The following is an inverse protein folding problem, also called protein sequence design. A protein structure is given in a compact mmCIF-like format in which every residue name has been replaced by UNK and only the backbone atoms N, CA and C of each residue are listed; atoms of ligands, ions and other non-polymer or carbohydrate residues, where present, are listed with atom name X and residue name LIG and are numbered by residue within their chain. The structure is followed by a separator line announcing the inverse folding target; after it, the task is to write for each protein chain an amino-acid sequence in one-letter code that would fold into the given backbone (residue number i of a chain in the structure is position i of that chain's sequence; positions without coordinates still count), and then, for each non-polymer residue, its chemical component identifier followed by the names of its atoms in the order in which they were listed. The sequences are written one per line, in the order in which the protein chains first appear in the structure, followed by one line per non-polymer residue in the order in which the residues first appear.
data_IF_602542118460
#
_entry.id   IF_602542118460
#
_cell.length_a   1.000
_cell.length_b   1.000
_cell.length_c   1.000
_cell.angle_alpha   90.00
_cell.angle_beta   90.00
_cell.angle_gamma   90.00
#
_symmetry.space_group_name_H-M   'P 1'
#
loop_
_entity.id
_entity.type
_entity.pdbx_description
1 polymer ?
#
# COMPACT_ATOMS: atom_id res chain seq x y z
N UNK A 1 -28.49 -46.96 28.19
CA UNK A 1 -28.29 -45.83 29.04
C UNK A 1 -27.05 -45.98 28.86
N UNK A 2 -26.08 -45.50 28.18
CA UNK A 2 -24.58 -44.80 28.22
C UNK A 2 -24.32 -43.15 28.36
N UNK A 3 -23.63 -42.92 29.20
CA UNK A 3 -23.74 -41.71 30.09
C UNK A 3 -22.40 -40.87 29.15
N UNK A 4 -22.48 -40.10 28.93
CA UNK A 4 -21.60 -38.82 28.45
C UNK A 4 -20.27 -39.33 29.02
N UNK A 5 -18.71 -39.47 27.78
CA UNK A 5 -17.87 -39.67 28.17
C UNK A 5 -17.05 -38.06 28.69
N UNK A 6 -16.35 -37.97 29.96
CA UNK A 6 -15.72 -36.86 30.28
C UNK A 6 -14.64 -36.54 29.38
N UNK A 7 -14.90 -34.88 28.57
CA UNK A 7 -13.74 -34.24 28.35
C UNK A 7 -12.89 -34.21 28.88
N UNK A 8 -11.68 -34.66 29.03
CA UNK A 8 -10.37 -34.28 30.01
C UNK A 8 -10.06 -33.26 29.63
N UNK A 9 -10.11 -31.98 30.83
CA UNK A 9 -9.21 -30.75 30.48
C UNK A 9 -7.89 -30.87 30.76
N UNK A 10 -7.36 -30.73 29.53
CA UNK A 10 -6.21 -30.32 29.97
C UNK A 10 -5.60 -29.19 30.66
N UNK A 11 -4.79 -29.65 31.49
CA UNK A 11 -4.23 -28.89 32.98
C UNK A 11 -3.57 -27.97 32.02
N UNK A 12 -3.90 -27.17 32.34
CA UNK A 12 -2.46 -25.54 31.93
C UNK A 12 -1.29 -25.43 32.52
N UNK A 13 -0.59 -26.20 32.13
CA UNK A 13 0.86 -25.85 33.27
C UNK A 13 1.34 -25.09 31.80
N UNK A 14 1.62 -23.74 32.63
CA UNK A 14 2.37 -22.71 32.11
C UNK A 14 3.98 -23.20 32.11
N UNK A 15 3.74 -24.31 31.10
CA UNK A 15 5.86 -24.40 30.43
C UNK A 15 5.61 -22.93 30.08
N UNK A 16 6.72 -22.25 30.27
CA UNK A 16 7.64 -20.95 30.04
C UNK A 16 8.47 -21.86 28.44
N UNK A 17 7.24 -21.25 27.33
CA UNK A 17 7.79 -21.31 26.67
C UNK A 17 8.67 -20.74 26.06
N UNK A 18 10.20 -20.98 26.20
CA UNK A 18 11.17 -20.63 25.52
C UNK A 18 11.18 -19.93 24.00
N UNK A 19 11.28 -18.59 23.51
CA UNK A 19 11.24 -17.92 22.18
C UNK A 19 11.69 -18.78 21.43
N UNK A 20 11.13 -19.09 20.57
CA UNK A 20 11.37 -19.68 18.81
C UNK A 20 13.15 -19.15 18.98
N UNK A 21 14.26 -19.96 18.86
CA UNK A 21 15.23 -19.94 18.20
C UNK A 21 16.49 -21.10 17.89
N UNK A 22 17.10 -20.85 17.23
CA UNK A 22 18.69 -21.91 16.93
C UNK A 22 19.74 -21.58 17.13
N UNK A 23 20.56 -21.67 18.28
CA UNK A 23 21.48 -21.18 18.68
C UNK A 23 22.67 -21.71 17.50
N UNK A 24 22.46 -22.92 17.54
CA UNK A 24 23.19 -23.50 16.68
C UNK A 24 23.49 -23.05 15.46
N UNK A 25 21.68 -22.86 13.67
CA UNK A 25 22.35 -21.94 13.36
C UNK A 25 23.04 -20.71 13.42
N UNK A 26 22.56 -19.86 14.19
CA UNK A 26 23.02 -18.49 14.49
C UNK A 26 24.79 -18.68 14.54
N UNK A 27 25.07 -19.85 15.62
CA UNK A 27 26.77 -19.74 15.91
C UNK A 27 27.19 -20.29 14.26
N UNK A 28 27.13 -21.18 13.62
CA UNK A 28 26.94 -21.85 12.26
C UNK A 28 27.22 -20.42 11.34
N UNK A 29 26.03 -19.70 11.41
CA UNK A 29 26.07 -18.93 10.57
C UNK A 29 27.08 -17.50 10.68
N UNK A 30 27.82 -17.11 11.81
CA UNK A 30 28.65 -15.94 12.16
C UNK A 30 30.35 -16.75 11.88
N UNK A 31 30.38 -18.17 12.39
CA UNK A 31 31.35 -18.75 12.27
C UNK A 31 31.78 -19.01 10.53
N UNK A 32 30.56 -19.34 9.49
CA UNK A 32 30.56 -19.53 8.04
C UNK A 32 30.95 -17.68 7.49
N UNK A 33 30.94 -16.71 8.78
CA UNK A 33 30.97 -15.63 7.51
C UNK A 33 32.14 -15.04 8.00
N UNK A 34 32.79 -15.77 9.27
CA UNK A 34 34.12 -15.62 9.36
C UNK A 34 35.47 -16.21 8.74
N UNK A 35 34.54 -17.27 7.95
CA UNK A 35 35.49 -18.33 6.88
C UNK A 35 35.66 -17.81 5.46
N UNK A 36 34.61 -16.92 5.48
CA UNK A 36 33.89 -16.59 4.14
C UNK A 36 33.61 -15.30 3.70
N UNK A 37 34.48 -14.52 2.89
CA UNK A 37 34.08 -13.09 2.55
C UNK A 37 32.40 -12.93 1.78
N UNK A 38 32.63 -13.74 1.35
CA UNK A 38 31.22 -13.93 -0.08
C UNK A 38 29.58 -14.17 1.29
N UNK A 39 30.36 -15.00 2.06
CA UNK A 39 29.29 -15.40 3.31
C UNK A 39 28.83 -13.86 4.01
N UNK A 40 30.31 -13.10 4.56
CA UNK A 40 30.30 -11.87 5.46
C UNK A 40 29.30 -11.39 4.38
N UNK A 41 29.72 -10.83 3.27
CA UNK A 41 28.73 -9.81 2.74
C UNK A 41 27.76 -10.38 2.75
N UNK A 42 27.05 -11.13 2.33
CA UNK A 42 25.51 -11.97 2.65
C UNK A 42 24.94 -11.48 3.59
N UNK A 43 25.44 -12.31 4.87
CA UNK A 43 25.36 -12.03 6.19
C UNK A 43 24.63 -10.69 6.15
N UNK A 44 25.43 -9.50 6.21
CA UNK A 44 25.42 -8.12 6.28
C UNK A 44 24.38 -7.43 4.98
N UNK A 45 23.90 -8.15 4.54
CA UNK A 45 22.61 -7.28 3.43
C UNK A 45 21.62 -8.46 4.22
N UNK A 46 21.37 -9.20 4.33
CA UNK A 46 20.28 -10.61 4.75
C UNK A 46 19.63 -10.40 6.52
N UNK A 47 20.55 -10.18 6.97
CA UNK A 47 20.13 -10.04 8.45
C UNK A 47 20.60 -9.37 9.34
N UNK A 48 19.77 -8.49 10.37
CA UNK A 48 19.74 -7.68 10.86
C UNK A 48 20.19 -8.53 12.63
N UNK A 49 20.96 -6.81 12.83
CA UNK A 49 21.31 -7.36 14.93
C UNK A 49 19.85 -7.80 15.83
N UNK A 50 18.95 -7.93 15.13
CA UNK A 50 17.68 -8.39 16.16
C UNK A 50 17.26 -10.06 15.62
N UNK A 51 17.67 -10.37 14.21
CA UNK A 51 17.26 -11.65 14.01
C UNK A 51 17.70 -12.38 14.95
N UNK A 52 18.96 -11.99 15.48
CA UNK A 52 19.35 -13.32 15.91
C UNK A 52 18.87 -13.47 17.76
N UNK A 53 18.68 -14.61 18.60
CA UNK A 53 18.18 -14.95 20.09
C UNK A 53 19.22 -14.32 20.94
N UNK A 54 20.32 -14.68 20.70
CA UNK A 54 21.26 -14.75 21.41
C UNK A 54 22.36 -13.22 21.54
N UNK A 55 21.98 -12.77 22.59
CA UNK A 55 22.55 -11.33 22.62
C UNK A 55 24.03 -11.58 22.96
N UNK A 56 24.61 -12.70 23.05
CA UNK A 56 26.24 -12.82 22.92
C UNK A 56 26.19 -12.67 21.25
N UNK A 57 25.52 -13.27 20.40
CA UNK A 57 25.65 -13.56 18.78
C UNK A 57 25.04 -12.35 18.33
N UNK A 58 23.89 -11.54 18.70
CA UNK A 58 24.12 -10.03 18.55
C UNK A 58 25.38 -9.09 18.54
N UNK A 59 25.99 -9.34 19.46
CA UNK A 59 27.44 -8.47 19.62
C UNK A 59 28.53 -8.99 18.83
N UNK A 60 28.24 -9.87 18.85
CA UNK A 60 29.37 -10.76 17.22
C UNK A 60 28.94 -10.16 16.01
N UNK A 61 27.78 -9.68 15.77
CA UNK A 61 27.11 -9.77 14.56
C UNK A 61 27.65 -7.89 14.62
N UNK A 62 27.43 -7.44 15.50
CA UNK A 62 27.48 -5.69 15.26
C UNK A 62 28.71 -5.24 15.34
N UNK A 63 29.58 -5.94 15.93
CA UNK A 63 31.22 -6.13 15.53
C UNK A 63 31.66 -6.13 14.29
N UNK A 64 30.91 -7.43 13.73
CA UNK A 64 31.41 -7.49 12.37
C UNK A 64 30.81 -6.37 11.09
N UNK A 65 29.61 -5.77 11.65
CA UNK A 65 29.06 -5.05 11.08
C UNK A 65 29.72 -3.52 10.82
N UNK A 66 30.42 -3.32 12.06
CA UNK A 66 31.39 -2.30 11.94
C UNK A 66 32.76 -2.57 11.51
N UNK A 67 33.15 -3.56 11.32
CA UNK A 67 34.31 -3.85 10.57
C UNK A 67 33.89 -3.96 9.63
N UNK A 68 32.29 -4.37 8.66
CA UNK A 68 32.12 -4.30 7.21
C UNK A 68 31.83 -2.88 6.67
N UNK A 69 31.52 -2.01 7.35
CA UNK A 69 31.02 -1.12 7.29
C UNK A 69 31.98 0.35 7.16
N UNK A 70 33.26 -0.18 8.08
CA UNK A 70 34.40 0.40 7.82
C UNK A 70 35.74 0.07 7.00
N UNK A 71 35.16 -1.30 5.85
CA UNK A 71 35.71 -1.57 4.74
C UNK A 71 37.30 -2.72 5.53
N UNK A 72 37.10 -2.86 6.83
CA UNK A 72 38.07 -3.88 7.25
C UNK A 72 37.98 -5.50 7.16
N UNK A 73 39.10 -6.02 7.18
CA UNK A 73 38.66 -7.66 7.08
C UNK A 73 38.12 -8.08 8.51
N UNK A 74 37.15 -9.11 8.10
CA UNK A 74 36.09 -9.43 9.08
C UNK A 74 37.09 -11.19 9.47
N UNK A 75 37.23 -11.21 10.43
CA UNK A 75 37.96 -12.07 10.97
C UNK A 75 37.95 -12.59 12.41
N UNK A 76 38.52 -14.19 12.82
CA UNK A 76 38.54 -13.76 14.22
C UNK A 76 39.14 -13.20 15.42
N UNK A 77 40.41 -12.20 14.78
CA UNK A 77 41.10 -11.33 15.53
C UNK A 77 40.33 -9.99 15.66
N UNK A 78 39.97 -9.72 14.31
CA UNK A 78 39.41 -8.38 14.01
C UNK A 78 37.91 -7.94 14.83
N UNK A 79 37.41 -9.22 14.84
CA UNK A 79 36.22 -9.44 14.98
C UNK A 79 36.43 -9.19 17.18
N UNK A 80 37.01 -10.10 17.55
CA UNK A 80 37.85 -10.09 19.32
C UNK A 80 37.99 -8.52 19.47
N UNK A 81 38.99 -7.90 18.44
CA UNK A 81 39.32 -6.32 19.31
C UNK A 81 38.41 -5.74 19.17
N UNK A 82 37.68 -5.27 18.25
CA UNK A 82 36.43 -4.58 18.27
C UNK A 82 35.28 -4.88 19.49
N UNK A 83 34.69 -6.31 19.68
CA UNK A 83 34.01 -6.71 20.54
C UNK A 83 34.89 -6.47 21.98
N UNK A 84 35.87 -6.59 22.22
CA UNK A 84 36.76 -6.21 23.65
C UNK A 84 36.97 -5.04 24.12
N UNK A 85 37.17 -3.72 23.00
CA UNK A 85 37.44 -2.41 22.90
C UNK A 85 36.30 -1.91 23.58
N UNK A 86 34.98 -2.17 23.90
CA UNK A 86 33.87 -1.57 23.86
C UNK A 86 33.80 -2.79 25.81
N UNK A 87 34.44 -1.40 26.91
CA UNK A 87 34.36 -2.49 28.31
C UNK A 87 33.09 -2.66 28.65
N UNK A 88 31.78 -2.41 28.18
CA UNK A 88 30.17 -2.74 28.36
C UNK A 88 30.11 -3.99 28.65
N UNK A 89 30.85 -4.62 27.10
CA UNK A 89 30.55 -6.25 26.38
C UNK A 89 31.27 -6.84 27.18
N UNK A 90 32.33 -6.78 28.18
CA UNK A 90 33.08 -7.82 28.48
C UNK A 90 32.72 -8.81 29.81
N UNK A 91 31.66 -8.67 29.98
CA UNK A 91 31.19 -9.64 31.54
C UNK A 91 30.70 -10.75 30.99
N UNK A 92 30.44 -11.26 29.77
CA UNK A 92 29.82 -12.52 29.54
C UNK A 92 30.94 -12.96 28.24
N UNK A 93 31.44 -12.58 27.26
CA UNK A 93 32.41 -12.88 26.49
C UNK A 93 34.01 -13.24 26.59
N UNK A 94 33.79 -14.47 26.42
CA UNK A 94 35.57 -15.13 26.32
C UNK A 94 36.10 -14.71 24.94
N UNK A 95 37.34 -14.88 24.72
CA UNK A 95 37.79 -14.62 23.34
C UNK A 95 37.69 -15.81 22.57
N UNK A 96 37.64 -17.21 23.58
CA UNK A 96 37.57 -18.65 23.02
C UNK A 96 35.86 -18.97 22.76
N UNK A 97 34.75 -17.71 23.06
CA UNK A 97 33.67 -18.24 22.51
C UNK A 97 33.51 -17.50 20.94
N UNK A 98 34.26 -16.90 20.64
CA UNK A 98 34.63 -16.41 18.69
C UNK A 98 35.47 -17.50 17.69
N UNK A 99 36.42 -17.79 18.66
CA UNK A 99 36.87 -19.01 18.26
C UNK A 99 36.09 -20.26 18.09
N UNK A 100 35.30 -20.79 18.93
CA UNK A 100 34.20 -22.09 19.04
C UNK A 100 33.40 -21.62 18.03
N UNK A 101 33.24 -20.28 17.03
CA UNK A 101 32.28 -20.30 16.01
C UNK A 101 32.85 -20.98 14.86
N UNK A 102 34.05 -20.99 14.69
CA UNK A 102 34.38 -21.78 13.39
C UNK A 102 34.74 -22.70 13.41
N UNK A 103 35.15 -23.07 14.91
CA UNK A 103 35.27 -24.86 14.62
C UNK A 103 33.59 -25.36 14.78
N UNK A 104 32.71 -24.76 15.00
CA UNK A 104 31.49 -25.23 15.05
C UNK A 104 31.17 -25.56 14.05
N UNK A 105 31.20 -25.02 12.75
CA UNK A 105 30.86 -24.86 11.67
C UNK A 105 30.78 -26.29 10.77
N UNK A 106 29.90 -26.81 10.13
CA UNK A 106 29.50 -28.15 9.93
C UNK A 106 30.09 -28.33 8.19
N UNK A 107 29.77 -26.89 7.50
CA UNK A 107 30.14 -26.69 6.31
C UNK A 107 29.63 -25.10 6.07
N UNK A 108 30.74 -24.56 5.63
CA UNK A 108 30.27 -23.06 4.49
C UNK A 108 29.14 -23.08 3.93
N UNK A 109 29.63 -24.43 3.06
CA UNK A 109 28.72 -24.59 1.88
C UNK A 109 27.21 -24.62 2.04
N UNK A 110 26.37 -24.43 3.47
CA UNK A 110 25.40 -24.52 3.56
C UNK A 110 24.70 -23.14 4.28
N UNK A 111 25.48 -22.27 3.94
CA UNK A 111 25.53 -21.01 4.70
C UNK A 111 24.02 -20.25 4.71
N UNK A 112 23.48 -20.35 3.11
CA UNK A 112 22.17 -20.08 2.52
C UNK A 112 21.07 -20.69 3.77
N UNK A 113 20.92 -21.88 4.07
CA UNK A 113 19.87 -22.49 4.80
C UNK A 113 20.20 -22.32 6.49
N UNK A 114 21.33 -21.53 6.77
CA UNK A 114 21.53 -20.82 8.11
C UNK A 114 20.81 -19.75 8.38
N UNK A 115 20.62 -18.48 7.19
CA UNK A 115 19.89 -17.59 7.26
C UNK A 115 18.62 -17.69 7.18
N UNK A 116 17.79 -18.95 6.24
CA UNK A 116 16.59 -19.00 6.44
C UNK A 116 16.05 -19.65 7.47
N UNK A 117 17.00 -20.47 8.21
CA UNK A 117 16.43 -20.81 9.81
C UNK A 117 16.37 -19.86 11.00
N UNK A 118 17.26 -19.10 10.83
CA UNK A 118 17.50 -17.96 12.02
C UNK A 118 16.42 -16.78 11.38
N UNK A 119 15.80 -16.40 10.20
CA UNK A 119 15.16 -15.97 9.43
C UNK A 119 13.65 -16.37 9.84
N UNK A 120 13.56 -17.59 10.03
CA UNK A 120 12.31 -18.01 10.20
C UNK A 120 12.07 -17.71 11.56
N UNK A 121 12.86 -18.58 12.63
CA UNK A 121 13.08 -18.77 13.94
C UNK A 121 12.71 -16.61 14.48
N UNK A 122 13.62 -15.60 14.01
CA UNK A 122 12.96 -14.05 13.64
C UNK A 122 11.69 -13.83 13.93
N UNK A 123 11.29 -14.07 12.50
CA UNK A 123 10.17 -14.29 12.09
C UNK A 123 8.95 -14.63 12.88
N UNK A 124 8.96 -15.79 13.71
CA UNK A 124 8.24 -15.91 14.79
C UNK A 124 8.50 -15.66 16.47
N UNK A 125 9.44 -15.17 16.13
CA UNK A 125 9.05 -14.15 17.27
C UNK A 125 8.83 -13.04 17.66
N UNK A 126 8.98 -12.22 16.54
CA UNK A 126 8.23 -10.97 16.08
C UNK A 126 6.72 -11.05 15.61
N UNK A 127 5.99 -12.56 15.37
CA UNK A 127 4.65 -12.84 15.65
C UNK A 127 4.00 -12.87 17.13
N UNK A 128 5.46 -13.37 17.95
CA UNK A 128 4.56 -13.58 19.23
C UNK A 128 5.13 -12.13 19.94
N UNK A 129 6.12 -10.93 19.75
CA UNK A 129 5.66 -9.99 19.93
C UNK A 129 4.37 -9.33 19.51
N UNK A 130 4.09 -8.70 18.44
CA UNK A 130 2.87 -8.55 18.12
C UNK A 130 1.72 -9.25 18.45
N UNK A 131 1.74 -10.58 18.95
CA UNK A 131 0.43 -11.20 19.47
C UNK A 131 0.55 -10.59 21.24
N UNK A 132 1.64 -10.21 21.55
CA UNK A 132 1.63 -10.10 23.01
C UNK A 132 1.27 -8.64 23.07
N UNK A 133 1.73 -7.68 22.47
CA UNK A 133 1.54 -6.64 22.23
C UNK A 133 -0.52 -6.18 22.07
N UNK A 134 -0.55 -6.91 20.85
CA UNK A 134 -2.38 -7.56 20.64
C UNK A 134 -3.13 -7.40 22.33
N UNK A 135 -2.65 -8.65 22.93
CA UNK A 135 -3.44 -8.78 23.76
C UNK A 135 -3.62 -7.70 24.67
N UNK A 136 -2.10 -6.80 25.20
CA UNK A 136 -2.31 -5.85 26.03
C UNK A 136 -2.78 -4.40 25.57
N UNK A 137 -3.28 -4.61 24.35
CA UNK A 137 -4.15 -3.73 23.67
C UNK A 137 -5.88 -4.05 23.84
N UNK A 138 -5.41 -5.14 23.66
CA UNK A 138 -7.69 -5.65 23.81
C UNK A 138 -7.56 -5.22 25.67
N UNK A 139 -6.64 -5.55 26.50
CA UNK A 139 -7.03 -4.90 27.94
C UNK A 139 -6.91 -4.16 28.08
N UNK A 140 -6.61 -2.61 27.50
CA UNK A 140 -6.48 -1.21 27.32
C UNK A 140 -7.96 -0.98 26.99
N UNK A 141 -8.87 -0.89 28.32
CA UNK A 141 -10.17 -0.26 28.20
C UNK A 141 -10.46 0.93 27.76
N UNK A 142 -9.28 2.09 28.38
CA UNK A 142 -8.99 3.46 28.35
C UNK A 142 -9.39 4.03 26.49
N UNK A 143 -8.91 2.94 25.79
CA UNK A 143 -9.04 3.87 24.86
C UNK A 143 -10.27 2.87 23.45
N UNK A 144 -10.57 4.15 22.75
CA UNK A 144 -11.62 3.87 21.76
C UNK A 144 -10.99 1.93 20.71
N UNK A 145 -12.06 1.58 20.49
CA UNK A 145 -11.90 0.44 19.76
C UNK A 145 -11.45 0.42 18.70
N UNK A 146 -12.02 1.49 17.84
CA UNK A 146 -11.60 1.67 16.66
C UNK A 146 -9.94 1.65 16.50
N UNK A 147 -9.51 2.45 17.15
CA UNK A 147 -7.80 2.60 17.38
C UNK A 147 -6.95 1.66 17.74
N UNK A 148 -7.93 1.08 18.98
CA UNK A 148 -7.44 -0.40 19.35
C UNK A 148 -7.18 -1.52 17.95
N UNK A 149 -8.44 -1.36 17.43
CA UNK A 149 -7.87 -2.54 16.24
C UNK A 149 -6.86 -1.84 14.95
N UNK A 150 -6.77 -0.63 14.94
CA UNK A 150 -5.63 0.17 14.33
C UNK A 150 -4.29 -0.47 14.50
N UNK A 151 -4.26 -0.14 16.04
CA UNK A 151 -2.93 -0.56 16.44
C UNK A 151 -2.81 -2.11 16.56
N UNK A 152 -3.70 -2.74 16.44
CA UNK A 152 -3.46 -4.62 16.24
C UNK A 152 -3.08 -4.74 15.10
N UNK A 153 -4.00 -4.13 14.05
CA UNK A 153 -3.63 -4.46 12.61
C UNK A 153 -2.01 -3.85 12.19
N UNK A 154 -1.89 -3.02 12.65
CA UNK A 154 -0.30 -2.16 12.43
C UNK A 154 0.64 -3.06 12.88
N UNK A 155 0.55 -3.90 14.15
CA UNK A 155 1.19 -4.31 14.92
C UNK A 155 1.36 -5.72 14.07
N UNK A 156 0.56 -6.38 13.01
CA UNK A 156 0.53 -7.31 12.28
C UNK A 156 1.49 -7.16 11.25
N UNK A 157 1.33 -6.15 10.75
CA UNK A 157 1.44 -5.62 9.38
C UNK A 157 3.11 -5.58 9.85
N UNK A 158 3.80 -4.59 10.61
CA UNK A 158 5.08 -4.10 10.98
C UNK A 158 5.97 -5.67 11.41
N UNK A 159 4.86 -7.01 11.41
CA UNK A 159 5.81 -8.06 11.79
C UNK A 159 5.53 -8.76 10.80
N UNK A 160 5.11 -8.30 9.43
CA UNK A 160 4.92 -9.11 8.20
C UNK A 160 6.00 -8.36 6.89
N UNK A 161 6.07 -7.13 7.39
CA UNK A 161 6.55 -6.14 6.19
C UNK A 161 8.27 -6.05 6.23
N UNK A 162 9.11 -6.26 7.99
CA UNK A 162 10.04 -7.00 8.14
C UNK A 162 10.55 -8.22 7.45
N UNK A 163 9.67 -8.65 7.22
CA UNK A 163 9.98 -10.58 6.69
C UNK A 163 10.19 -10.29 4.91
N UNK A 164 9.74 -9.15 4.00
CA UNK A 164 10.22 -8.65 2.58
C UNK A 164 11.47 -7.56 2.60
N UNK A 165 12.06 -7.68 3.48
CA UNK A 165 13.42 -7.11 2.67
C UNK A 165 13.97 -7.57 1.34
N UNK A 166 13.44 -6.87 -0.26
CA UNK A 166 13.69 -7.24 -1.37
C UNK A 166 14.83 -6.55 -1.47
N UNK A 167 15.68 -7.31 -1.04
CA UNK A 167 17.28 -6.57 -1.67
C UNK A 167 17.15 -6.28 -3.01
N UNK A 168 18.38 -5.93 -3.78
CA UNK A 168 18.65 -4.96 -4.57
C UNK A 168 18.48 -6.60 -5.72
N UNK A 169 17.95 -5.92 -6.80
CA UNK A 169 17.04 -7.17 -7.82
C UNK A 169 18.11 -7.04 -9.16
N UNK A 170 18.79 -8.06 -9.64
CA UNK A 170 19.99 -8.09 -10.69
C UNK A 170 18.73 -7.46 -11.84
N UNK A 171 19.36 -7.11 -12.83
CA UNK A 171 18.37 -6.90 -13.82
C UNK A 171 18.14 -7.75 -14.78
N UNK A 172 19.07 -9.00 -14.92
CA UNK A 172 19.14 -10.01 -15.26
C UNK A 172 17.31 -10.66 -15.04
N UNK A 173 17.31 -10.44 -13.36
CA UNK A 173 16.63 -11.42 -12.69
C UNK A 173 14.95 -10.62 -13.27
N UNK A 174 14.50 -9.29 -13.56
CA UNK A 174 13.84 -8.95 -14.25
C UNK A 174 13.29 -8.39 -15.74
N UNK A 175 14.52 -8.78 -16.64
CA UNK A 175 14.40 -8.61 -17.90
C UNK A 175 13.27 -9.30 -18.97
N UNK A 176 12.99 -10.67 -18.47
CA UNK A 176 12.55 -11.53 -18.56
C UNK A 176 11.04 -11.27 -19.23
N UNK A 177 10.70 -10.81 -17.96
CA UNK A 177 9.29 -10.48 -17.15
C UNK A 177 9.33 -9.02 -17.98
N UNK A 178 10.25 -7.95 -18.29
CA UNK A 178 9.85 -7.19 -18.97
C UNK A 178 9.37 -7.13 -20.40
N UNK A 179 10.21 -7.64 -21.46
CA UNK A 179 10.39 -8.42 -22.62
C UNK A 179 8.84 -9.31 -22.70
N UNK A 180 7.90 -10.15 -22.25
CA UNK A 180 7.22 -10.48 -22.11
C UNK A 180 5.67 -9.62 -21.61
N UNK A 181 6.13 -8.40 -20.79
CA UNK A 181 4.98 -7.86 -20.97
C UNK A 181 4.86 -6.49 -21.73
N UNK A 182 6.20 -6.50 -22.76
CA UNK A 182 6.22 -5.61 -24.26
C UNK A 182 5.82 -6.27 -25.37
N UNK A 183 5.80 -7.91 -25.26
CA UNK A 183 5.39 -8.30 -25.88
C UNK A 183 3.80 -8.56 -25.77
N UNK A 184 3.07 -8.67 -24.64
CA UNK A 184 1.53 -8.76 -24.67
C UNK A 184 1.14 -7.63 -24.85
N UNK A 185 1.72 -6.18 -24.63
CA UNK A 185 1.03 -5.08 -25.01
C UNK A 185 1.41 -4.84 -27.03
N UNK A 186 2.20 -5.41 -27.00
CA UNK A 186 2.05 -5.63 -28.99
C UNK A 186 1.23 -6.37 -29.69
N UNK A 187 1.02 -7.58 -28.80
CA UNK A 187 0.43 -8.29 -29.51
C UNK A 187 -1.64 -7.84 -29.24
N UNK A 188 -1.94 -6.67 -28.36
CA UNK A 188 -2.55 -6.58 -27.94
C UNK A 188 -3.53 -5.50 -28.70
N UNK A 189 -2.62 -5.31 -29.96
CA UNK A 189 -2.63 -4.00 -30.68
C UNK A 189 -3.30 -3.03 -30.25
N UNK A 190 -3.41 -2.46 -28.71
CA UNK A 190 -4.66 -1.55 -28.52
C UNK A 190 -3.68 -0.48 -28.18
N UNK A 191 -2.49 -0.40 -27.97
CA UNK A 191 -1.45 0.65 -27.57
C UNK A 191 -1.50 0.97 -26.13
N UNK A 192 -2.23 0.02 -25.54
CA UNK A 192 -2.87 0.63 -23.84
C UNK A 192 -1.92 -0.48 -23.32
N UNK A 193 -0.69 -0.03 -22.38
CA UNK A 193 0.06 -0.76 -21.44
C UNK A 193 -0.48 -0.74 -20.03
N UNK A 194 -1.34 -0.42 -19.53
CA UNK A 194 -2.24 -0.16 -18.45
C UNK A 194 -4.38 0.16 -18.41
N UNK A 195 -4.75 -0.10 -17.21
CA UNK A 195 -5.83 0.08 -17.31
C UNK A 195 -7.17 0.76 -18.26
N UNK A 196 -7.60 0.83 -18.82
CA UNK A 196 -8.42 1.64 -20.13
C UNK A 196 -9.66 2.73 -19.01
N UNK A 197 -9.43 3.83 -19.45
CA UNK A 197 -10.53 4.55 -18.55
C UNK A 197 -11.53 4.52 -19.77
N UNK A 198 -11.17 4.43 -20.74
CA UNK A 198 -12.42 4.35 -22.15
C UNK A 198 -12.88 5.95 -22.57
N UNK A 199 -12.00 6.85 -22.22
CA UNK A 199 -12.19 8.17 -22.85
C UNK A 199 -10.58 8.28 -24.07
N UNK A 200 -11.14 8.35 -25.07
CA UNK A 200 -9.98 7.76 -26.00
C UNK A 200 -8.87 8.89 -26.41
N UNK A 201 -8.82 9.94 -25.98
CA UNK A 201 -8.14 11.16 -25.83
C UNK A 201 -7.26 11.19 -24.64
N UNK A 202 -7.35 11.10 -23.42
CA UNK A 202 -7.39 9.88 -22.24
C UNK A 202 -6.68 9.47 -22.28
N UNK A 203 -7.18 8.18 -22.93
CA UNK A 203 -6.19 6.53 -23.31
C UNK A 203 -4.85 6.84 -24.03
N UNK A 204 -5.26 7.62 -25.45
CA UNK A 204 -4.13 7.86 -25.60
C UNK A 204 -3.23 8.94 -25.15
N UNK A 205 -3.07 9.43 -24.61
CA UNK A 205 -1.94 10.24 -24.02
C UNK A 205 -1.41 9.46 -22.92
N UNK A 206 -2.32 8.77 -21.81
CA UNK A 206 -1.72 8.23 -20.63
C UNK A 206 -1.42 6.83 -21.15
N UNK A 207 -1.70 5.89 -22.10
CA UNK A 207 -1.75 4.64 -22.27
C UNK A 207 -2.43 3.86 -21.30
N UNK A 208 -3.26 4.46 -20.90
CA UNK A 208 -4.36 3.52 -19.54
C UNK A 208 -3.74 4.04 -18.20
N UNK A 209 -4.11 3.76 -17.50
CA UNK A 209 -3.98 3.96 -15.88
C UNK A 209 -3.14 2.83 -15.35
N UNK A 210 -1.94 3.17 -15.05
CA UNK A 210 -0.75 2.32 -15.26
C UNK A 210 -0.76 2.10 -13.58
N UNK A 211 -0.13 0.51 -13.12
CA UNK A 211 0.07 -0.21 -11.98
C UNK A 211 0.47 0.39 -10.85
N UNK A 212 0.33 0.82 -9.68
CA UNK A 212 1.25 1.33 -8.75
C UNK A 212 1.54 2.62 -8.88
N UNK A 213 0.54 3.63 -9.84
CA UNK A 213 0.52 4.48 -10.17
C UNK A 213 -1.05 5.69 -9.26
N UNK A 214 -0.38 6.65 -8.72
CA UNK A 214 -1.44 7.80 -8.16
C UNK A 214 -1.44 8.57 -9.07
N UNK A 215 -2.79 9.01 -9.53
CA UNK A 215 -3.21 9.56 -10.54
C UNK A 215 -4.46 10.94 -9.90
N UNK A 216 -4.19 11.96 -9.99
CA UNK A 216 -4.80 13.02 -9.37
C UNK A 216 -5.69 14.14 -10.17
N UNK A 217 -7.22 13.75 -10.14
CA UNK A 217 -7.95 14.48 -10.48
C UNK A 217 -8.02 15.68 -9.72
N UNK A 218 -7.95 17.18 -9.98
CA UNK A 218 -7.97 18.53 -9.44
C UNK A 218 -8.72 19.29 -10.39
N UNK A 219 -9.67 20.14 -9.67
CA UNK A 219 -10.78 20.89 -9.97
C UNK A 219 -11.14 21.79 -9.00
N UNK A 220 -11.52 22.96 -9.35
CA UNK A 220 -12.15 23.74 -8.85
C UNK A 220 -14.12 22.88 -8.43
N UNK A 221 -15.04 23.47 -7.70
CA UNK A 221 -16.18 22.71 -7.13
C UNK A 221 -17.00 23.60 -8.25
N UNK A 222 -18.14 22.03 -8.90
CA UNK A 222 -18.93 22.52 -9.83
C UNK A 222 -18.44 22.32 -11.15
N UNK A 223 -16.90 21.81 -11.26
CA UNK A 223 -16.43 21.32 -13.01
C UNK A 223 -16.27 20.41 -13.12
N UNK A 224 -16.96 18.96 -12.49
CA UNK A 224 -17.51 17.98 -12.88
C UNK A 224 -16.27 16.65 -12.48
N UNK A 225 -15.35 16.60 -11.60
CA UNK A 225 -14.75 15.80 -10.83
C UNK A 225 -15.15 15.14 -10.41
N UNK A 226 -16.12 14.23 -9.52
CA UNK A 226 -16.36 13.33 -9.15
C UNK A 226 -17.73 12.80 -10.23
N UNK A 227 -18.16 13.64 -11.38
CA UNK A 227 -18.51 13.15 -12.18
C UNK A 227 -17.50 12.33 -13.09
N UNK A 228 -16.66 13.06 -13.71
CA UNK A 228 -15.39 12.50 -14.32
C UNK A 228 -14.87 10.68 -13.85
N UNK A 229 -14.87 10.78 -12.60
CA UNK A 229 -14.14 9.75 -11.69
C UNK A 229 -15.04 8.60 -12.04
N UNK A 230 -16.86 9.02 -11.45
CA UNK A 230 -17.48 8.08 -11.59
C UNK A 230 -17.86 7.13 -12.78
N UNK A 231 -18.08 8.37 -13.80
CA UNK A 231 -17.61 7.70 -15.04
C UNK A 231 -16.49 6.93 -15.78
N UNK A 232 -15.51 7.49 -15.24
CA UNK A 232 -14.30 6.29 -15.15
C UNK A 232 -14.26 4.58 -14.39
N UNK A 233 -14.70 4.57 -13.23
CA UNK A 233 -14.85 3.61 -12.57
C UNK A 233 -15.89 2.91 -12.90
N UNK A 234 -17.31 3.70 -13.93
CA UNK A 234 -18.19 2.76 -14.54
C UNK A 234 -17.54 1.74 -16.00
N UNK A 235 -16.77 2.41 -16.47
CA UNK A 235 -16.34 2.26 -17.73
C UNK A 235 -15.17 0.82 -17.59
N UNK A 236 -15.06 1.49 -16.36
CA UNK A 236 -14.03 0.01 -15.82
C UNK A 236 -14.53 -1.44 -15.58
N UNK A 237 -15.36 -0.89 -14.96
CA UNK A 237 -16.48 -2.17 -13.85
C UNK A 237 -17.32 -2.69 -15.35
N UNK A 238 -17.65 -2.10 -16.56
CA UNK A 238 -18.17 -2.71 -17.53
C UNK A 238 -17.75 -3.56 -18.14
N UNK A 239 -15.94 -3.50 -18.52
CA UNK A 239 -15.16 -4.78 -18.89
C UNK A 239 -14.71 -5.66 -17.54
N UNK A 240 -15.76 -5.72 -16.72
CA UNK A 240 -15.83 -6.74 -16.00
C UNK A 240 -13.98 -6.38 -14.99
N UNK A 241 -13.50 -5.29 -14.82
CA UNK A 241 -12.43 -5.23 -14.01
C UNK A 241 -13.27 -4.64 -12.52
N UNK A 242 -12.37 -5.01 -11.41
CA UNK A 242 -12.97 -4.68 -10.17
C UNK A 242 -12.44 -3.56 -10.00
N UNK A 243 -13.77 -2.29 -9.28
CA UNK A 243 -13.40 -1.45 -8.64
C UNK A 243 -13.41 -0.67 -7.32
N UNK A 244 -13.32 0.02 -6.58
CA UNK A 244 -13.08 0.59 -5.52
C UNK A 244 -13.87 1.84 -5.49
N UNK A 245 -14.82 2.35 -4.95
CA UNK A 245 -15.01 3.52 -5.15
C UNK A 245 -15.22 4.20 -3.52
N UNK A 246 -14.27 5.14 -3.11
CA UNK A 246 -14.21 5.46 -1.68
C UNK A 246 -15.23 6.80 -1.72
N UNK A 247 -16.45 7.34 -1.35
CA UNK A 247 -16.60 8.52 -1.39
C UNK A 247 -17.13 9.16 0.30
N UNK A 248 -16.33 10.24 0.27
CA UNK A 248 -16.68 11.07 1.57
C UNK A 248 -17.74 12.40 1.39
N UNK A 249 -17.89 12.40 0.36
CA UNK A 249 -18.78 13.86 -0.06
C UNK A 249 -20.50 13.21 -0.83
N UNK A 250 -20.42 12.02 -1.11
CA UNK A 250 -21.68 11.64 -1.49
C UNK A 250 -22.10 10.64 -1.12
N UNK A 251 -23.03 9.98 -1.00
CA UNK A 251 -23.73 8.74 -0.62
C UNK A 251 -23.85 7.66 -1.51
N UNK A 252 -23.80 6.50 -1.35
CA UNK A 252 -23.73 5.26 -1.84
C UNK A 252 -25.16 5.36 -3.13
N UNK A 253 -26.14 5.97 -2.37
CA UNK A 253 -27.71 5.99 -2.75
C UNK A 253 -27.41 6.93 -4.08
N UNK A 254 -26.73 8.21 -3.77
CA UNK A 254 -26.64 9.42 -4.94
C UNK A 254 -25.48 8.71 -5.93
N UNK A 255 -24.80 7.80 -5.78
CA UNK A 255 -23.84 7.70 -6.84
C UNK A 255 -24.26 6.86 -7.53
N UNK A 256 -24.95 5.44 -6.95
CA UNK A 256 -25.94 4.59 -7.70
C UNK A 256 -26.71 5.39 -8.73
N UNK A 257 -27.59 6.27 -7.98
CA UNK A 257 -28.31 6.97 -9.15
C UNK A 257 -27.73 7.48 -10.58
N UNK A 258 -26.46 8.14 -10.00
CA UNK A 258 -25.99 8.80 -11.01
C UNK A 258 -25.16 7.88 -11.62
N UNK A 259 -24.40 6.41 -11.61
CA UNK A 259 -24.19 5.74 -12.73
C UNK A 259 -25.53 5.12 -13.41
N UNK A 260 -26.70 4.84 -12.62
CA UNK A 260 -27.99 3.95 -13.16
C UNK A 260 -28.47 5.50 -14.46
N UNK A 261 -28.51 6.74 -14.00
CA UNK A 261 -29.42 7.80 -14.72
C UNK A 261 -27.90 8.13 -16.23
N UNK A 262 -26.29 8.10 -15.70
CA UNK A 262 -25.76 8.03 -16.97
C UNK A 262 -26.17 6.81 -18.38
N UNK A 263 -26.37 5.64 -17.52
CA UNK A 263 -26.69 4.37 -18.08
C UNK A 263 -27.89 4.10 -19.25
N UNK A 264 -28.76 4.49 -18.47
CA UNK A 264 -29.92 4.80 -19.25
C UNK A 264 -30.28 6.34 -19.60
N UNK A 265 -29.33 7.06 -19.73
CA UNK A 265 -29.61 8.45 -20.75
C UNK A 265 -30.60 9.06 -20.64
N UNK A 266 -30.62 9.23 -19.20
CA UNK A 266 -31.66 10.09 -18.60
C UNK A 266 -30.90 11.22 -17.80
N UNK A 267 -31.57 13.06 -17.91
CA UNK A 267 -31.42 13.47 -16.82
C UNK A 267 -31.86 13.31 -15.50
N UNK A 268 -30.73 13.83 -14.51
CA UNK A 268 -31.22 13.28 -13.19
C UNK A 268 -32.01 14.61 -12.60
N UNK A 269 -32.31 15.65 -13.21
CA UNK A 269 -33.54 16.64 -13.58
C UNK A 269 -35.09 16.21 -13.79
N UNK A 270 -35.11 15.29 -14.58
CA UNK A 270 -36.30 14.78 -15.19
C UNK A 270 -36.84 13.71 -13.98
N UNK A 271 -35.42 12.70 -13.41
CA UNK A 271 -36.05 11.89 -12.48
C UNK A 271 -36.60 12.75 -11.05
N UNK A 272 -36.12 14.11 -10.84
CA UNK A 272 -36.08 14.69 -9.77
C UNK A 272 -37.78 15.40 -9.62
N UNK A 273 -38.06 15.83 -10.67
CA UNK A 273 -39.49 16.20 -11.69
C UNK A 273 -40.41 15.12 -11.47
N UNK A 274 -39.79 14.11 -11.90
CA UNK A 274 -41.01 12.66 -11.53
C UNK A 274 -41.83 13.04 -12.81
N UNK A 275 -40.77 13.23 -13.70
CA UNK A 275 -41.21 13.34 -15.49
C UNK A 275 -40.13 11.87 -16.32
N UNK A 276 -40.78 11.17 -15.49
CA UNK A 276 -39.82 9.59 -16.04
C UNK A 276 -40.92 8.98 -16.97
N UNK A 277 -41.47 9.46 -18.03
CA UNK A 277 -42.59 9.00 -19.39
C UNK A 277 -41.97 7.40 -19.25
N UNK A 278 -43.33 6.73 -19.42
CA UNK A 278 -42.83 5.12 -19.58
C UNK A 278 -42.19 4.45 -20.52
N UNK A 279 -41.56 5.49 -21.37
CA UNK A 279 -40.15 4.91 -22.12
C UNK A 279 -38.62 5.30 -21.18
N UNK A 280 -38.47 6.01 -20.50
CA UNK A 280 -37.56 6.96 -19.92
C UNK A 280 -37.51 5.49 -18.68
N UNK A 281 -38.57 5.22 -18.27
CA UNK A 281 -38.73 4.59 -16.93
C UNK A 281 -37.94 2.89 -17.45
N UNK A 282 -38.51 2.92 -18.75
CA UNK A 282 -37.91 1.30 -19.57
C UNK A 282 -36.48 1.24 -19.32
N UNK A 283 -36.23 2.33 -20.25
CA UNK A 283 -34.26 2.22 -19.96
C UNK A 283 -33.83 2.60 -18.71
N UNK A 284 -34.57 2.94 -17.64
CA UNK A 284 -33.55 2.87 -16.09
C UNK A 284 -33.95 1.68 -16.01
N UNK A 285 -34.78 0.77 -16.51
CA UNK A 285 -35.18 -0.99 -15.86
C UNK A 285 -34.23 -1.63 -15.99
N UNK A 286 -33.76 -1.27 -17.92
CA UNK A 286 -32.31 -2.00 -18.31
C UNK A 286 -31.89 -1.83 -17.83
N UNK A 287 -30.96 -0.25 -17.85
CA UNK A 287 -30.09 0.18 -17.01
C UNK A 287 -29.42 -0.66 -15.83
N UNK A 288 -30.53 -0.69 -14.65
CA UNK A 288 -30.27 -1.28 -12.80
C UNK A 288 -30.41 -2.75 -13.59
N UNK A 289 -30.35 -3.60 -14.68
CA UNK A 289 -29.68 -4.88 -15.00
C UNK A 289 -28.39 -4.83 -15.38
N UNK A 290 -27.83 -4.29 -15.89
CA UNK A 290 -26.61 -3.66 -16.28
C UNK A 290 -25.55 -3.20 -15.00
N UNK A 291 -26.23 -2.86 -14.89
CA UNK A 291 -25.15 -1.81 -13.29
C UNK A 291 -25.47 -2.86 -12.21
N UNK A 292 -26.36 -4.14 -11.96
CA UNK A 292 -26.39 -4.67 -11.12
C UNK A 292 -25.21 -5.94 -11.04
N UNK A 293 -25.24 -6.03 -12.22
CA UNK A 293 -23.62 -7.05 -12.65
C UNK A 293 -22.34 -6.56 -13.09
N UNK A 294 -22.30 -5.36 -12.93
CA UNK A 294 -20.70 -4.41 -12.44
C UNK A 294 -20.03 -4.46 -11.35
N UNK A 295 -18.66 -5.08 -11.13
CA UNK A 295 -18.06 -5.43 -9.97
C UNK A 295 -17.69 -3.74 -9.94
N UNK A 296 -18.65 -2.70 -9.39
CA UNK A 296 -18.14 -1.46 -8.54
C UNK A 296 -18.91 -1.44 -7.37
N UNK A 297 -18.10 -1.25 -6.10
CA UNK A 297 -17.99 -1.34 -5.09
C UNK A 297 -17.71 0.10 -4.29
N UNK A 298 -19.27 0.05 -3.86
CA UNK A 298 -19.10 1.78 -2.93
C UNK A 298 -18.87 1.65 -1.36
N UNK A 299 -17.69 2.70 -1.21
CA UNK A 299 -17.87 2.55 0.32
C UNK A 299 -18.35 4.41 0.87
N UNK A 300 -19.19 5.27 1.71
CA UNK A 300 -19.93 6.04 1.99
C UNK A 300 -19.58 6.44 3.36
N UNK A 301 -18.37 5.71 3.68
CA UNK A 301 -18.07 6.18 5.28
C UNK A 301 -17.95 8.16 5.54
N UNK A 302 -18.24 8.81 5.98
CA UNK A 302 -18.20 9.92 6.28
C UNK A 302 -16.82 10.18 7.13
N UNK A 303 -15.78 9.26 7.74
CA UNK A 303 -14.73 9.51 7.72
C UNK A 303 -13.79 8.52 7.55
N UNK A 304 -12.81 8.45 6.68
CA UNK A 304 -11.91 7.26 6.26
C UNK A 304 -10.36 7.62 6.32
N UNK A 305 -9.30 6.57 7.29
CA UNK A 305 -8.29 6.76 7.01
C UNK A 305 -7.64 6.16 5.74
N UNK A 306 -6.51 6.88 5.33
CA UNK A 306 -5.77 5.34 4.56
C UNK A 306 -5.64 4.23 4.35
N UNK A 307 -5.69 3.54 6.11
CA UNK A 307 -5.77 2.22 6.78
C UNK A 307 -6.61 1.87 6.30
N UNK A 308 -7.82 2.21 6.78
CA UNK A 308 -9.54 1.79 6.17
C UNK A 308 -9.61 1.27 5.18
N UNK A 309 -9.18 2.56 4.22
CA UNK A 309 -9.20 2.52 2.29
C UNK A 309 -8.24 0.94 2.40
N UNK A 310 -6.78 1.12 3.16
CA UNK A 310 -5.96 -0.26 2.68
C UNK A 310 -6.36 -1.44 3.07
N UNK A 311 -6.98 -1.84 4.24
CA UNK A 311 -7.88 -2.85 5.04
C UNK A 311 -8.88 -3.30 3.98
N UNK A 312 -9.59 -2.66 3.70
CA UNK A 312 -10.97 -2.73 3.03
C UNK A 312 -10.62 -2.88 1.55
N UNK A 313 -9.58 -2.50 0.85
CA UNK A 313 -8.93 -2.62 -0.35
C UNK A 313 -8.37 -4.05 -0.16
N UNK A 314 -7.41 -4.29 0.36
CA UNK A 314 -6.83 -5.82 0.80
C UNK A 314 -8.20 -7.23 0.41
N UNK A 315 -8.58 -6.82 1.55
CA UNK A 315 -10.41 -7.46 1.66
C UNK A 315 -10.61 -8.00 0.52
N UNK A 316 -11.28 -6.88 -0.32
CA UNK A 316 -11.94 -6.72 -1.60
C UNK A 316 -10.94 -7.08 -2.81
N UNK A 317 -9.31 -7.31 -2.82
CA UNK A 317 -8.55 -7.79 -3.43
C UNK A 317 -8.30 -9.25 -3.51
N UNK A 318 -8.74 -9.96 -2.41
CA UNK A 318 -8.13 -10.69 -2.13
C UNK A 318 -9.22 -12.04 -2.53
N UNK A 319 -10.59 -11.17 -2.20
CA UNK A 319 -11.58 -12.11 -2.51
C UNK A 319 -12.46 -11.85 -3.92
N UNK A 320 -12.09 -10.94 -4.64
CA UNK A 320 -12.61 -10.74 -5.85
C UNK A 320 -11.50 -10.40 -6.78
N UNK A 321 -10.88 -9.79 -6.12
CA UNK A 321 -9.64 -8.75 -7.45
C UNK A 321 -10.05 -7.98 -7.09
N UNK A 322 -9.21 -6.77 -7.81
CA UNK A 322 -9.14 -5.37 -7.33
C UNK A 322 -8.15 -4.87 -8.99
N UNK A 323 -8.76 -4.40 -9.55
CA UNK A 323 -7.92 -3.12 -10.28
C UNK A 323 -8.12 -1.93 -10.76
N UNK A 324 -9.05 -0.82 -9.51
CA UNK A 324 -8.86 0.62 -9.93
C UNK A 324 -9.77 0.61 -8.61
N UNK A 325 -8.59 1.48 -7.62
CA UNK A 325 -9.17 2.68 -6.69
C UNK A 325 -9.81 4.02 -7.01
N UNK A 326 -10.80 4.55 -6.34
CA UNK A 326 -11.29 5.85 -7.02
C UNK A 326 -11.27 6.65 -5.23
N UNK A 327 -10.45 7.79 -5.02
CA UNK A 327 -11.09 8.49 -3.57
C UNK A 327 -11.69 9.70 -3.83
N UNK A 328 -12.75 9.84 -3.29
CA UNK A 328 -13.30 11.44 -3.51
C UNK A 328 -13.47 11.99 -2.20
N UNK A 329 -12.99 12.70 -2.07
CA UNK A 329 -11.76 13.57 -2.40
C UNK A 329 -10.79 13.62 -0.86
N UNK A 330 -9.33 13.83 -1.75
CA UNK A 330 -8.39 13.84 -0.53
C UNK A 330 -8.66 14.59 0.78
N UNK A 331 -8.57 15.80 0.63
CA UNK A 331 -9.15 17.22 1.68
C UNK A 331 -10.54 16.48 2.59
N UNK A 332 -11.13 15.76 2.57
CA UNK A 332 -12.03 15.19 3.64
C UNK A 332 -11.53 14.18 4.36
N UNK A 333 -10.35 13.43 3.96
CA UNK A 333 -9.53 12.35 4.60
C UNK A 333 -8.87 12.87 5.93
N UNK A 334 -9.36 11.89 6.79
CA UNK A 334 -8.36 12.27 7.91
C UNK A 334 -7.30 11.75 8.56
N UNK A 335 -6.31 12.60 8.69
CA UNK A 335 -4.91 12.05 9.02
C UNK A 335 -4.41 11.79 10.15
N UNK A 336 -2.95 11.08 10.72
CA UNK A 336 -3.04 10.53 11.65
C UNK A 336 -2.56 11.40 13.16
N UNK A 337 -2.10 12.93 12.27
CA UNK A 337 -1.48 13.82 13.20
C UNK A 337 -2.11 15.19 12.97
N UNK A 338 -2.78 15.57 14.28
CA UNK A 338 -3.71 16.39 14.38
C UNK A 338 -3.34 18.33 13.92
N UNK A 339 -2.01 18.20 13.87
CA UNK A 339 -1.63 19.63 14.53
C UNK A 339 -1.26 20.70 12.82
N UNK A 340 -1.20 19.99 11.65
CA UNK A 340 -1.09 21.22 10.39
C UNK A 340 -1.66 20.26 9.55
N UNK A 341 -2.56 20.92 8.65
CA UNK A 341 -3.20 20.39 7.47
C UNK A 341 -2.68 20.07 6.80
N UNK A 342 -1.57 20.83 6.39
CA UNK A 342 -1.04 20.66 5.14
C UNK A 342 -0.50 19.27 5.25
N UNK A 343 0.51 19.18 6.30
CA UNK A 343 0.89 17.76 6.45
C UNK A 343 0.30 16.48 6.65
N UNK A 344 -1.22 16.62 6.92
CA UNK A 344 -1.92 15.69 7.02
C UNK A 344 -2.09 15.34 5.52
N UNK A 345 -2.33 16.16 4.64
CA UNK A 345 -2.94 16.13 3.26
C UNK A 345 -1.43 15.43 2.61
N UNK A 346 -0.29 15.77 2.46
CA UNK A 346 0.98 15.53 2.43
C UNK A 346 1.39 13.76 2.81
N UNK A 347 1.28 13.32 4.44
CA UNK A 347 0.98 12.10 4.93
C UNK A 347 -0.22 11.28 4.07
N UNK A 348 -1.48 11.92 3.56
CA UNK A 348 -2.56 10.85 3.05
C UNK A 348 -1.65 10.52 1.67
N UNK A 349 -1.83 11.89 1.04
CA UNK A 349 -0.60 11.52 -0.43
C UNK A 349 -0.11 10.89 -0.70
N UNK A 350 1.30 10.68 0.11
CA UNK A 350 2.42 9.57 0.54
C UNK A 350 2.11 7.94 0.53
N UNK A 351 1.02 8.11 1.55
CA UNK A 351 0.48 6.68 2.08
C UNK A 351 -0.61 5.94 0.79
N UNK A 352 -1.64 7.14 0.15
CA UNK A 352 -1.85 6.56 -1.01
C UNK A 352 -0.98 5.83 -1.72
N UNK A 353 0.02 7.06 -2.39
CA UNK A 353 1.34 6.35 -3.36
C UNK A 353 1.84 5.14 -3.21
N UNK A 354 2.01 5.00 -1.62
CA UNK A 354 2.79 3.54 -1.08
C UNK A 354 1.42 2.25 -1.47
N UNK A 355 0.31 2.73 -1.00
CA UNK A 355 -0.63 1.57 -1.20
C UNK A 355 -0.81 1.22 -2.68
N UNK A 356 -0.91 2.30 -3.86
CA UNK A 356 -0.72 1.68 -5.21
C UNK A 356 0.51 0.62 -5.71
N UNK A 357 1.41 1.04 -5.01
CA UNK A 357 2.38 0.29 -5.15
C UNK A 357 2.56 -0.91 -4.76
N UNK A 358 1.95 -1.33 -2.99
CA UNK A 358 1.82 -2.45 -2.58
C UNK A 358 0.96 -3.39 -3.18
N UNK A 359 -0.82 -2.37 -3.50
CA UNK A 359 -1.57 -3.61 -3.91
C UNK A 359 -1.38 -3.66 -5.85
N UNK A 360 0.10 -2.92 -6.54
CA UNK A 360 -0.30 -3.22 -7.71
C UNK A 360 -1.58 -2.48 -8.49
N UNK A 361 -1.83 -1.74 -8.10
CA UNK A 361 -4.01 -1.07 -8.60
C UNK A 361 -2.96 0.50 -8.75
N UNK A 362 -3.89 0.95 -9.64
CA UNK A 362 -4.45 2.46 -9.89
C UNK A 362 -4.53 3.21 -8.97
N UNK A 363 -4.62 3.98 -8.68
CA UNK A 363 -5.33 4.92 -7.78
C UNK A 363 -5.65 6.33 -7.90
N UNK A 364 -6.97 6.66 -8.23
CA UNK A 364 -7.41 7.80 -9.01
C UNK A 364 -8.37 8.57 -7.87
N UNK A 365 -7.04 9.33 -7.47
CA UNK A 365 -7.52 10.38 -5.87
C UNK A 365 -8.02 12.19 -6.13
N UNK A 366 -9.42 12.15 -5.96
CA UNK A 366 -9.63 13.78 -6.22
C UNK A 366 -9.15 14.53 -5.31
N UNK A 367 -9.12 15.84 -6.24
CA UNK A 367 -8.35 16.81 -5.49
C UNK A 367 -9.29 18.26 -5.90
N UNK A 368 -9.33 19.61 -4.44
CA UNK A 368 -9.97 20.26 -5.03
C UNK A 368 -8.86 21.35 -4.87
N UNK A 369 -8.95 22.04 -6.00
CA UNK A 369 -7.86 23.31 -5.99
C UNK A 369 -8.26 24.74 -5.87
N UNK A 370 -7.33 25.14 -5.21
CA UNK A 370 -7.88 26.67 -4.54
C UNK A 370 -8.36 28.21 -5.17
N UNK A 371 -9.09 28.50 -4.75
CA UNK A 371 -9.74 29.55 -5.06
C UNK A 371 -8.93 30.76 -5.98
N UNK A 372 -7.12 30.55 -5.50
CA UNK A 372 -6.51 31.87 -6.49
C UNK A 372 -6.47 31.44 -7.91
N UNK A 373 -6.74 29.78 -8.52
CA UNK A 373 -7.42 30.15 -9.62
C UNK A 373 -8.37 30.83 -10.45
N UNK A 374 -9.36 31.11 -9.41
CA UNK A 374 -10.44 31.73 -10.15
C UNK A 374 -10.15 33.40 -10.12
N UNK A 375 -9.08 33.81 -9.63
CA UNK A 375 -8.37 35.20 -9.32
C UNK A 375 -7.94 35.61 -10.92
N UNK A 376 -7.35 34.53 -11.43
CA UNK A 376 -6.41 34.80 -12.54
C UNK A 376 -7.66 35.36 -13.90
N UNK A 377 -6.84 36.28 -14.51
CA UNK A 377 -7.99 36.51 -16.44
C UNK A 377 -8.08 35.36 -16.91
N UNK A 378 -7.16 34.57 -16.80
CA UNK A 378 -7.73 33.11 -17.62
C UNK A 378 -8.45 31.99 -17.24
N UNK A 379 -8.67 32.10 -15.61
CA UNK A 379 -9.20 31.18 -15.05
C UNK A 379 -8.59 29.36 -14.99
N UNK A 380 -7.72 29.55 -16.32
CA UNK A 380 -7.23 27.85 -16.04
C UNK A 380 -6.33 27.62 -15.15
N UNK A 381 -6.87 26.29 -15.04
CA UNK A 381 -5.82 25.82 -13.49
C UNK A 381 -4.53 25.29 -14.07
N UNK A 382 -3.13 25.64 -12.97
CA UNK A 382 -2.01 25.56 -13.08
C UNK A 382 -2.14 24.27 -11.63
N UNK A 383 -0.26 23.63 -11.98
CA UNK A 383 0.43 23.27 -10.57
C UNK A 383 0.35 24.06 -9.65
N UNK A 384 0.74 25.25 -9.56
CA UNK A 384 0.77 25.99 -8.49
C UNK A 384 -0.43 26.19 -7.39
N UNK A 385 -1.72 25.97 -7.98
CA UNK A 385 -2.98 25.48 -7.10
C UNK A 385 -3.66 24.82 -6.73
N UNK A 386 -2.65 24.09 -6.64
CA UNK A 386 -2.86 22.52 -5.62
C UNK A 386 -1.69 22.63 -4.20
N UNK A 387 -1.72 24.30 -3.81
CA UNK A 387 -0.80 24.25 -3.31
C UNK A 387 -0.75 24.63 -1.44
N UNK A 388 -1.94 24.36 -1.37
CA UNK A 388 -1.97 23.73 -0.04
C UNK A 388 -1.57 22.40 0.28
N UNK A 389 -1.80 21.76 -0.41
CA UNK A 389 -0.99 19.82 -1.06
C UNK A 389 0.40 20.13 -1.91
N UNK A 390 1.41 20.64 -1.77
CA UNK A 390 2.40 20.47 -2.54
C UNK A 390 2.77 19.21 -2.40
N UNK A 391 2.51 18.16 -1.25
CA UNK A 391 3.15 16.92 -1.36
C UNK A 391 2.47 16.26 -2.79
N UNK A 392 1.40 16.47 -2.88
CA UNK A 392 0.61 15.95 -3.30
C UNK A 392 1.35 16.02 -5.74
N UNK A 393 1.70 17.16 -5.30
CA UNK A 393 2.65 17.52 -7.10
C UNK A 393 3.88 16.62 -6.96
N UNK A 394 4.03 16.24 -5.29
CA UNK A 394 5.65 15.20 -5.35
C UNK A 394 5.44 13.99 -5.58
N UNK A 395 3.82 13.79 -4.92
CA UNK A 395 3.45 12.37 -4.49
C UNK A 395 2.69 11.51 -6.07
N UNK A 396 2.26 12.54 -6.44
CA UNK A 396 1.75 12.01 -7.78
C UNK A 396 2.43 11.58 -8.92
N UNK A 397 2.08 10.37 -9.55
CA UNK A 397 2.40 10.09 -10.81
C UNK A 397 1.87 10.87 -12.43
N UNK A 398 0.66 11.12 -12.03
CA UNK A 398 -0.37 12.16 -12.89
C UNK A 398 -1.33 12.65 -12.17
N UNK A 399 -1.11 14.44 -12.73
CA UNK A 399 -2.47 15.07 -12.40
C UNK A 399 -2.61 15.68 -13.70
N UNK A 400 -4.35 15.56 -13.19
CA UNK A 400 -5.02 15.85 -14.60
C UNK A 400 -6.04 17.21 -13.68
N UNK A 401 -6.00 18.39 -14.74
CA UNK A 401 -6.54 19.66 -14.07
C UNK A 401 -7.93 19.60 -14.99
N UNK A 402 -9.26 19.48 -14.66
CA UNK A 402 -10.66 19.61 -15.20
C UNK A 402 -10.75 21.39 -15.12
N UNK A 403 -11.12 21.28 -16.57
CA UNK A 403 -11.77 23.39 -16.31
C UNK A 403 -12.62 22.77 -17.83
N UNK A 404 -14.21 23.63 -17.34
CA UNK A 404 -14.29 24.42 -18.40
C UNK A 404 -15.20 25.45 -18.45
N UNK A 405 -14.61 26.27 -19.49
CA UNK A 405 -14.69 27.39 -20.10
C UNK A 405 -16.31 27.53 -20.21
N UNK A 406 -17.18 26.91 -20.36
CA UNK A 406 -18.72 26.86 -20.41
C UNK A 406 -19.32 27.84 -19.17
N UNK A 407 -18.69 27.15 -18.06
CA UNK A 407 -18.82 27.67 -17.14
C UNK A 407 -18.86 29.30 -16.74
N UNK A 408 -17.10 29.26 -16.94
CA UNK A 408 -16.81 30.87 -16.88
C UNK A 408 -16.65 31.94 -17.97
N UNK A 409 -17.42 31.42 -18.88
CA UNK A 409 -18.09 32.47 -20.53
C UNK A 409 -19.32 31.30 -21.07
N UNK A 410 -20.25 31.90 -20.10
CA UNK A 410 -21.82 31.22 -21.05
C UNK A 410 -21.99 31.51 -21.96
N UNK A 411 -21.71 33.10 -22.22
CA UNK A 411 -22.27 33.73 -23.18
C UNK A 411 -21.70 33.02 -24.67
N UNK A 412 -20.67 32.34 -25.20
CA UNK A 412 -19.50 31.89 -26.08
C UNK A 412 -20.17 30.64 -26.79
N UNK A 413 -20.71 29.85 -25.84
CA UNK A 413 -21.27 28.47 -26.61
C UNK A 413 -22.55 28.26 -26.34
N UNK A 414 -23.07 27.70 -27.62
CA UNK A 414 -24.29 27.77 -28.03
C UNK A 414 -24.07 26.16 -28.19
N UNK A 415 -23.66 25.26 -27.37
CA UNK A 415 -23.55 24.16 -27.24
C UNK A 415 -22.87 23.75 -26.13
N UNK A 416 -23.04 22.72 -25.25
CA UNK A 416 -22.07 22.60 -24.34
C UNK A 416 -21.06 21.39 -24.68
N UNK A 417 -19.63 21.59 -24.08
CA UNK A 417 -18.98 21.07 -24.73
C UNK A 417 -18.63 20.44 -23.81
N UNK A 418 -17.39 18.91 -23.46
CA UNK A 418 -17.54 18.19 -22.79
C UNK A 418 -15.76 19.27 -21.77
N UNK A 419 -15.42 18.96 -20.63
CA UNK A 419 -14.57 19.37 -19.71
C UNK A 419 -13.46 19.55 -21.05
N UNK A 420 -13.00 20.42 -20.64
CA UNK A 420 -11.39 20.68 -21.28
C UNK A 420 -10.29 19.52 -20.14
N UNK A 421 -9.50 18.48 -20.12
CA UNK A 421 -8.82 17.89 -19.69
C UNK A 421 -7.14 18.69 -19.96
N UNK A 422 -6.63 19.35 -18.55
CA UNK A 422 -5.12 19.37 -18.75
C UNK A 422 -4.03 18.76 -18.16
N UNK A 423 -3.57 17.67 -19.02
CA UNK A 423 -2.62 17.05 -18.40
C UNK A 423 -1.59 17.70 -18.02
N UNK A 424 -0.48 17.74 -17.19
CA UNK A 424 0.78 18.39 -17.20
C UNK A 424 1.40 17.09 -16.04
#
# INVERSE_FOLDING_TARGET
MAGPEAVSSRSSSDLQKTPPNSIEAEEALLGSALLSRDASSRLMEEIKSNDFYSPTNQTIFEAMKELFDSGKPIDTVTVSEVVFKDKKNTTSLKTSSIARLVDNVPSSANFERYIEIVQEQSNRRKLLKASSRIELLAYATDKDIHNVMDEAEQSIFSASDDAIGEGLIGVSDVLDGAIERIEEIENQGTGLSGLATHFADLDSTLAGLQDGNLVVIAARPSMGKSSLALNIATNVSKEKKVTAFFSLEMTKEELVQRVLFSEAKVTSGDARKGQLGPEKWSRVVEAASKVNNMPLYFDDASVITVTDIRAKSRRLKASKGLDLIVVDYLQLMQGLSGDNRQQEIAEISRNLKNLARELKVPILALSQLNRAAEAREDKRPRLGDLRESGAIEQDADIVMMLYRDDYYNPVSYTHLTLPTILLV
#
